data_IF_066233653991
#
_entry.id   IF_066233653991
#
_cell.length_a   1.000
_cell.length_b   1.000
_cell.length_c   1.000
_cell.angle_alpha   90.00
_cell.angle_beta   90.00
_cell.angle_gamma   90.00
#
_symmetry.space_group_name_H-M   'P 1'
#
loop_
_entity.id
_entity.type
_entity.pdbx_description
1 polymer ?
#
# COMPACT_ATOMS: atom_id res chain seq x y z
N UNK A 1 -29.78 8.27 -3.40
CA UNK A 1 -28.72 9.32 -3.31
C UNK A 1 -27.95 9.64 -4.43
N UNK A 2 -28.14 11.00 -5.18
CA UNK A 2 -27.06 11.01 -6.64
C UNK A 2 -25.46 11.11 -5.86
N UNK A 3 -24.72 10.30 -6.33
CA UNK A 3 -23.43 10.53 -5.62
C UNK A 3 -22.74 11.34 -6.55
N UNK A 4 -22.60 12.39 -6.35
CA UNK A 4 -21.76 13.24 -7.45
C UNK A 4 -20.37 12.62 -7.44
N UNK A 5 -20.22 12.69 -9.06
CA UNK A 5 -19.19 11.78 -9.43
C UNK A 5 -18.47 12.75 -9.74
N UNK A 6 -16.83 12.15 -9.52
CA UNK A 6 -15.60 13.12 -9.67
C UNK A 6 -15.15 12.78 -11.13
N UNK A 7 -14.11 13.11 -11.39
CA UNK A 7 -13.20 13.24 -12.51
C UNK A 7 -12.08 12.36 -11.89
N UNK A 8 -11.60 12.83 -10.55
CA UNK A 8 -10.45 12.32 -9.87
C UNK A 8 -11.04 12.36 -8.52
N UNK A 9 -9.75 11.16 -7.95
CA UNK A 9 -10.14 11.40 -6.00
C UNK A 9 -9.55 12.07 -5.65
N UNK A 10 -9.85 11.85 -3.80
CA UNK A 10 -9.74 13.68 -3.39
C UNK A 10 -8.24 13.84 -3.18
N UNK A 11 -7.57 14.97 -3.19
CA UNK A 11 -6.72 15.36 -2.97
C UNK A 11 -5.60 14.66 -1.91
N UNK A 12 -6.41 14.74 -1.13
CA UNK A 12 -5.93 13.56 0.69
C UNK A 12 -5.86 11.99 0.28
N UNK A 13 -6.35 11.88 -0.78
CA UNK A 13 -6.40 10.49 -1.14
C UNK A 13 -5.32 10.13 -1.81
N UNK A 14 -5.24 11.08 -2.63
CA UNK A 14 -3.95 11.25 -3.65
C UNK A 14 -2.46 11.01 -2.93
N UNK A 15 -2.66 11.86 -2.25
CA UNK A 15 -1.25 12.31 -1.22
C UNK A 15 -1.03 11.20 -0.15
N UNK A 16 -1.89 10.38 0.18
CA UNK A 16 -2.07 9.40 1.16
C UNK A 16 -1.25 8.10 -0.08
N UNK A 17 -1.92 7.79 -0.89
CA UNK A 17 -2.03 7.01 -1.40
C UNK A 17 -0.02 6.76 -1.64
N UNK A 18 0.33 7.78 -2.36
CA UNK A 18 1.84 7.95 -2.87
C UNK A 18 2.38 7.94 -1.53
N UNK A 19 2.08 8.68 -0.62
CA UNK A 19 3.21 8.32 0.89
C UNK A 19 3.09 7.16 1.24
N UNK A 20 1.92 6.52 1.57
CA UNK A 20 2.23 4.84 1.67
C UNK A 20 3.09 3.79 0.74
N UNK A 21 2.39 4.47 -0.89
CA UNK A 21 3.44 3.73 -1.63
C UNK A 21 4.45 4.04 -1.80
N UNK A 22 5.15 4.88 -1.41
CA UNK A 22 6.46 5.26 -0.85
C UNK A 22 7.44 4.56 0.08
N UNK A 23 6.54 4.70 0.97
CA UNK A 23 6.94 4.22 2.59
C UNK A 23 6.78 2.60 2.28
N UNK A 24 5.90 2.07 1.62
CA UNK A 24 5.52 0.57 1.66
C UNK A 24 6.74 -0.06 0.99
N UNK A 25 7.20 0.59 -0.15
CA UNK A 25 8.81 0.14 -0.90
C UNK A 25 10.00 0.01 -0.48
N UNK A 26 10.14 1.40 0.28
CA UNK A 26 11.07 1.68 1.33
C UNK A 26 11.43 0.37 2.16
N UNK A 27 10.26 0.24 2.86
CA UNK A 27 9.92 -0.67 3.86
C UNK A 27 10.18 -2.15 3.14
N UNK A 28 9.61 -2.50 2.42
CA UNK A 28 9.88 -3.77 1.54
C UNK A 28 11.77 -3.97 1.72
N UNK A 29 12.57 -2.98 0.93
CA UNK A 29 13.70 -3.16 0.30
C UNK A 29 14.67 -2.89 1.86
N UNK A 30 14.36 -2.20 2.79
CA UNK A 30 15.04 -2.07 3.87
C UNK A 30 14.59 -3.68 5.06
N UNK A 31 13.73 -3.59 4.74
CA UNK A 31 13.35 -5.06 6.19
C UNK A 31 13.34 -6.38 5.18
N UNK A 32 13.69 -6.67 3.87
CA UNK A 32 13.70 -7.77 3.28
C UNK A 32 15.36 -7.93 3.19
N UNK A 33 15.89 -7.50 1.76
CA UNK A 33 17.29 -7.68 1.17
C UNK A 33 18.73 -7.30 2.67
N UNK A 34 18.33 -5.55 2.56
CA UNK A 34 19.09 -5.28 2.96
C UNK A 34 19.19 -5.70 5.13
N UNK A 35 18.15 -6.02 5.49
CA UNK A 35 18.29 -6.22 7.36
C UNK A 35 18.17 -7.95 7.17
N UNK A 36 18.05 -8.70 6.24
CA UNK A 36 17.74 -10.14 6.52
C UNK A 36 19.33 -11.02 6.22
N UNK A 37 20.35 -9.92 5.23
CA UNK A 37 21.82 -10.49 5.11
C UNK A 37 22.30 -9.98 6.35
N UNK A 38 22.25 -9.10 7.08
CA UNK A 38 23.13 -8.77 7.92
C UNK A 38 23.48 -9.60 9.52
N UNK A 39 24.73 -9.55 10.00
CA UNK A 39 24.56 -9.90 11.16
C UNK A 39 23.98 -9.04 12.65
N UNK A 40 23.22 -10.15 13.10
CA UNK A 40 22.74 -9.59 14.56
C UNK A 40 23.60 -8.81 15.56
N UNK A 41 24.82 -9.37 15.18
CA UNK A 41 25.86 -8.39 16.09
C UNK A 41 26.05 -6.95 14.93
N UNK A 42 25.49 -6.72 14.27
CA UNK A 42 26.12 -5.70 13.40
C UNK A 42 25.65 -4.32 14.35
N UNK A 43 25.89 -3.22 14.68
CA UNK A 43 25.20 -2.25 15.17
C UNK A 43 24.67 -1.49 14.32
N UNK A 44 24.78 -1.57 12.77
CA UNK A 44 23.72 -0.72 11.75
C UNK A 44 22.44 -1.73 11.63
N UNK A 45 22.69 -3.18 11.93
CA UNK A 45 21.30 -3.87 11.80
C UNK A 45 20.06 -3.13 12.71
N UNK A 46 20.99 -2.82 13.77
CA UNK A 46 19.37 -2.44 15.00
C UNK A 46 19.30 -1.40 14.72
N UNK A 47 19.82 -0.39 13.98
CA UNK A 47 19.34 1.11 13.67
C UNK A 47 18.40 0.98 12.01
N UNK A 48 19.13 -0.17 11.15
CA UNK A 48 17.74 -0.09 10.50
C UNK A 48 16.98 -0.87 10.80
N UNK A 49 16.79 -1.78 11.53
CA UNK A 49 15.75 -2.47 12.49
C UNK A 49 14.57 -1.60 13.02
N UNK A 50 15.07 -0.31 13.71
CA UNK A 50 14.88 0.37 14.66
C UNK A 50 13.53 1.13 13.55
N UNK A 51 14.13 2.24 12.37
CA UNK A 51 13.85 2.91 11.81
C UNK A 51 12.87 2.15 10.67
N UNK A 52 13.26 0.52 10.30
CA UNK A 52 11.89 -0.22 9.78
C UNK A 52 10.88 -0.24 10.62
N UNK A 53 10.71 -0.83 12.12
CA UNK A 53 9.76 -0.57 12.98
C UNK A 53 9.13 0.74 12.32
N UNK A 54 9.71 1.89 13.13
CA UNK A 54 9.01 3.28 13.00
C UNK A 54 8.16 3.52 11.91
N UNK A 55 8.73 2.92 10.12
CA UNK A 55 8.13 3.06 9.10
C UNK A 55 6.88 2.35 8.89
N UNK A 56 7.15 0.91 9.36
CA UNK A 56 5.54 -0.27 9.52
C UNK A 56 4.53 0.54 10.05
N UNK A 57 5.00 0.91 11.57
CA UNK A 57 4.07 1.23 11.94
C UNK A 57 3.21 2.56 11.82
N UNK A 58 4.22 4.18 11.17
CA UNK A 58 3.69 4.79 10.06
C UNK A 58 2.38 4.47 9.60
N UNK A 59 2.76 3.41 8.56
CA UNK A 59 2.31 3.13 7.25
C UNK A 59 1.17 2.15 7.99
N UNK A 60 0.95 1.81 9.14
CA UNK A 60 -0.24 1.36 9.94
C UNK A 60 -1.32 2.03 10.51
N UNK A 61 -1.16 3.73 10.66
CA UNK A 61 -1.99 4.62 10.85
C UNK A 61 -2.11 4.95 9.47
N UNK A 62 -1.27 5.38 8.77
CA UNK A 62 -1.44 6.09 7.59
C UNK A 62 -2.37 5.13 6.50
N UNK A 63 -2.49 4.10 6.42
CA UNK A 63 -3.31 3.31 5.97
C UNK A 63 -5.15 3.15 6.42
N UNK A 64 -5.18 2.99 7.66
CA UNK A 64 -6.45 3.29 8.39
C UNK A 64 -6.45 4.73 8.03
N UNK A 65 -6.02 6.27 7.70
CA UNK A 65 -6.35 6.94 7.59
C UNK A 65 -6.47 7.13 6.13
N UNK A 66 -6.39 6.13 5.32
CA UNK A 66 -6.26 6.42 3.94
C UNK A 66 -7.80 5.72 3.50
N UNK A 67 -7.84 4.38 4.55
CA UNK A 67 -9.43 3.80 4.39
C UNK A 67 -10.75 4.51 4.88
N UNK A 68 -10.34 5.41 5.70
CA UNK A 68 -11.19 6.55 6.15
C UNK A 68 -11.77 7.22 5.71
N UNK A 69 -10.28 7.89 4.98
CA UNK A 69 -10.69 8.95 3.54
C UNK A 69 -11.42 8.50 2.19
N UNK A 70 -10.86 7.19 1.94
CA UNK A 70 -11.25 6.12 1.33
C UNK A 70 -13.09 6.17 1.37
N UNK A 71 -14.05 6.38 2.31
CA UNK A 71 -14.71 5.69 3.09
C UNK A 71 -16.26 7.05 2.64
N UNK A 72 -15.12 8.63 3.28
CA UNK A 72 -15.90 9.56 3.34
C UNK A 72 -15.86 10.61 2.45
N UNK A 73 -14.91 10.27 1.46
CA UNK A 73 -15.03 10.92 0.22
C UNK A 73 -15.59 10.73 -1.39
N UNK A 74 -15.77 11.28 -2.04
CA UNK A 74 -16.72 11.02 -3.41
C UNK A 74 -15.29 10.21 -4.55
N UNK A 75 -15.55 9.39 -5.25
CA UNK A 75 -14.47 8.97 -5.99
C UNK A 75 -15.10 9.19 -7.57
N UNK A 76 -14.23 8.70 -8.03
CA UNK A 76 -14.43 8.68 -9.79
C UNK A 76 -15.17 7.62 -10.05
N UNK A 77 -16.12 7.18 -11.11
CA UNK A 77 -16.82 6.33 -11.71
C UNK A 77 -15.14 5.07 -11.61
N UNK A 78 -15.32 3.94 -11.38
CA UNK A 78 -14.47 2.75 -11.83
C UNK A 78 -14.53 2.79 -12.73
N UNK A 79 -13.14 2.25 -12.42
CA UNK A 79 -12.48 2.41 -14.36
C UNK A 79 -13.08 0.68 -14.78
N UNK A 80 -13.33 0.36 -15.90
CA UNK A 80 -13.78 -0.76 -16.89
C UNK A 80 -12.70 -0.68 -18.12
N UNK A 81 -12.11 -1.88 -17.80
CA UNK A 81 -11.38 -2.65 -18.66
C UNK A 81 -12.48 -3.47 -19.73
N UNK A 82 -13.64 -3.29 -20.41
CA UNK A 82 -13.57 -3.56 -21.19
C UNK A 82 -14.52 -5.62 -20.63
N UNK A 83 -13.48 -5.56 -19.61
CA UNK A 83 -14.02 -7.03 -19.23
C UNK A 83 -14.54 -7.52 -17.44
N UNK A 84 -15.28 -7.73 -17.63
CA UNK A 84 -16.01 -8.23 -16.21
C UNK A 84 -14.74 -9.08 -15.31
N UNK A 85 -13.98 -9.59 -15.66
CA UNK A 85 -13.26 -10.52 -14.62
C UNK A 85 -12.33 -9.94 -14.25
N UNK A 86 -11.52 -9.22 -15.54
CA UNK A 86 -10.59 -7.97 -14.69
C UNK A 86 -10.94 -6.77 -13.87
N UNK A 87 -12.11 -6.52 -14.44
CA UNK A 87 -12.73 -5.25 -13.46
C UNK A 87 -12.50 -6.16 -12.21
N UNK A 88 -13.31 -7.23 -11.45
CA UNK A 88 -13.67 -7.78 -10.39
C UNK A 88 -11.99 -8.06 -9.88
N UNK A 89 -11.38 -8.94 -10.87
CA UNK A 89 -10.04 -8.97 -9.97
C UNK A 89 -8.98 -7.81 -9.64
N UNK A 90 -9.29 -6.28 -10.24
CA UNK A 90 -8.69 -5.30 -9.92
C UNK A 90 -9.49 -4.53 -8.69
N UNK A 91 -10.66 -4.88 -8.16
CA UNK A 91 -11.36 -5.10 -7.28
C UNK A 91 -11.00 -5.39 -6.12
N UNK A 92 -10.40 -7.14 -6.08
CA UNK A 92 -10.13 -7.67 -5.26
C UNK A 92 -9.06 -7.31 -4.99
N UNK A 93 -7.81 -7.18 -5.59
CA UNK A 93 -6.69 -6.83 -5.47
C UNK A 93 -6.53 -5.54 -4.53
N UNK A 94 -6.94 -4.69 -4.73
CA UNK A 94 -7.08 -3.48 -4.24
C UNK A 94 -7.26 -3.66 -2.73
N UNK A 95 -8.67 -4.98 -2.17
CA UNK A 95 -8.82 -5.14 -0.94
C UNK A 95 -7.96 -6.34 -0.32
N UNK A 96 -7.17 -6.85 -1.20
CA UNK A 96 -6.32 -7.42 -0.97
C UNK A 96 -4.64 -7.14 -0.53
N UNK A 97 -4.43 -6.50 -1.03
CA UNK A 97 -3.63 -4.87 -0.64
C UNK A 97 -3.95 -4.88 0.85
N UNK A 98 -5.29 -4.16 0.72
CA UNK A 98 -5.16 -3.11 2.01
C UNK A 98 -5.16 -4.87 3.34
N UNK A 99 -5.26 -5.87 3.54
CA UNK A 99 -5.47 -7.03 4.22
C UNK A 99 -4.27 -7.17 4.13
N UNK A 100 -3.01 -7.70 3.39
CA UNK A 100 -1.86 -7.74 3.39
C UNK A 100 -0.96 -6.92 4.09
N UNK A 101 -1.35 -5.39 3.95
CA UNK A 101 -0.51 -4.39 4.53
C UNK A 101 -1.01 -4.05 6.59
N UNK A 102 -2.49 -4.56 6.70
CA UNK A 102 -2.92 -4.71 8.04
C UNK A 102 -2.34 -5.68 8.30
N UNK A 103 -2.01 -7.71 7.76
CA UNK A 103 -1.41 -8.37 8.28
C UNK A 103 0.43 -7.96 8.13
N UNK A 104 0.88 -7.86 7.77
CA UNK A 104 2.16 -6.99 7.42
C UNK A 104 2.41 -6.19 9.64
N UNK A 105 1.64 -5.02 9.47
CA UNK A 105 1.87 -4.48 10.37
C UNK A 105 1.46 -5.21 12.09
N UNK A 106 0.62 -6.30 11.95
CA UNK A 106 0.11 -7.33 12.65
C UNK A 106 1.23 -8.16 13.41
N UNK A 107 1.61 -8.64 12.29
CA UNK A 107 2.88 -9.61 12.56
C UNK A 107 3.84 -9.11 12.72
N UNK A 108 4.39 -8.05 12.33
CA UNK A 108 5.59 -7.25 12.93
C UNK A 108 5.04 -6.80 14.24
N UNK A 109 4.31 -6.32 14.72
CA UNK A 109 3.83 -6.20 16.28
C UNK A 109 3.58 -7.27 17.29
N UNK A 110 3.44 -8.29 16.63
CA UNK A 110 3.50 -9.50 17.18
C UNK A 110 5.18 -10.17 17.35
N UNK A 111 6.21 -10.06 16.46
CA UNK A 111 7.20 -10.55 16.28
C UNK A 111 8.30 -9.40 17.48
N UNK A 112 8.01 -7.79 17.27
CA UNK A 112 8.71 -7.27 18.15
C UNK A 112 8.23 -6.80 20.07
N UNK A 113 6.79 -8.00 19.87
CA UNK A 113 6.47 -8.08 21.19
C UNK A 113 7.45 -9.19 21.77
N UNK A 114 7.40 -10.24 21.14
CA UNK A 114 7.89 -11.69 21.11
C UNK A 114 9.77 -11.58 21.66
N UNK A 115 9.76 -11.00 20.49
CA UNK A 115 12.02 -11.11 20.68
C UNK A 115 12.35 -9.26 21.15
N UNK A 116 11.20 -8.85 22.18
CA UNK A 116 11.25 -7.41 23.36
C UNK A 116 12.20 -6.53 21.95
N UNK A 117 11.80 -6.39 20.97
CA UNK A 117 12.33 -5.01 19.93
C UNK A 117 12.09 -3.84 20.36
N UNK A 118 10.82 -3.74 21.33
CA UNK A 118 10.65 -2.42 21.65
C UNK A 118 11.81 -1.83 23.07
N UNK A 119 11.89 -2.91 23.77
CA UNK A 119 12.85 -2.84 24.77
C UNK A 119 14.22 -2.49 23.90
N UNK A 120 14.92 -3.25 23.52
CA UNK A 120 16.01 -2.95 22.24
C UNK A 120 16.18 -1.88 21.64
N UNK A 121 15.14 -1.63 21.24
CA UNK A 121 15.32 -0.39 19.95
C UNK A 121 15.13 0.70 20.40
N UNK A 122 13.99 1.36 21.30
CA UNK A 122 13.98 2.39 21.78
C UNK A 122 13.43 2.06 23.78
N UNK A 123 14.37 1.54 24.05
CA UNK A 123 14.19 1.28 25.42
C UNK A 123 15.78 1.73 26.40
N UNK A 124 16.67 1.71 25.63
CA UNK A 124 17.90 1.94 25.94
C UNK A 124 18.82 0.40 26.63
N UNK A 125 17.53 -0.70 26.44
CA UNK A 125 18.37 -1.24 27.35
C UNK A 125 19.95 -1.90 27.15
N UNK A 126 20.22 -1.37 26.17
CA UNK A 126 21.78 -1.96 25.92
C UNK A 126 22.08 -3.51 25.25
N UNK A 127 20.07 -4.24 24.95
CA UNK A 127 20.80 -5.45 24.73
C UNK A 127 20.53 -6.10 23.73
N UNK A 128 21.59 -6.50 23.18
CA UNK A 128 21.89 -7.41 21.57
C UNK A 128 20.19 -7.74 21.01
N UNK A 129 20.32 -7.82 19.77
CA UNK A 129 19.25 -8.13 18.84
C UNK A 129 19.78 -10.05 19.23
N UNK A 130 18.27 -10.57 19.03
CA UNK A 130 18.30 -11.93 19.21
C UNK A 130 19.27 -12.32 17.89
N UNK A 131 20.04 -13.60 18.76
CA UNK A 131 20.70 -13.78 17.23
C UNK A 131 19.92 -15.02 16.10
N UNK A 132 18.76 -15.26 15.95
CA UNK A 132 18.00 -15.47 15.31
C UNK A 132 16.45 -15.33 15.38
N UNK A 133 16.13 -14.28 14.67
CA UNK A 133 15.05 -13.79 14.44
C UNK A 133 13.78 -15.02 14.27
N UNK A 134 14.56 -16.24 13.36
CA UNK A 134 13.48 -17.14 12.56
C UNK A 134 12.70 -18.20 13.89
N UNK A 135 13.43 -18.27 15.07
CA UNK A 135 12.85 -18.69 16.18
C UNK A 135 11.46 -18.18 16.28
N UNK A 136 10.74 -17.05 16.10
CA UNK A 136 9.17 -16.75 16.71
C UNK A 136 8.54 -16.84 15.42
N UNK A 137 7.54 -17.45 15.13
CA UNK A 137 6.85 -18.28 13.58
C UNK A 137 6.29 -16.51 13.32
N UNK A 138 5.93 -15.41 14.39
CA UNK A 138 5.72 -14.08 13.33
C UNK A 138 7.03 -13.65 12.41
N UNK A 139 8.08 -14.19 12.55
CA UNK A 139 9.03 -13.16 11.79
C UNK A 139 8.71 -14.06 9.91
N UNK A 140 8.91 -15.74 10.41
CA UNK A 140 8.48 -16.49 8.98
C UNK A 140 6.94 -15.80 8.30
N UNK A 141 6.13 -15.77 9.31
CA UNK A 141 4.44 -15.08 8.69
C UNK A 141 5.31 -13.85 7.57
N UNK A 142 5.46 -12.60 9.01
CA UNK A 142 6.21 -11.32 8.26
C UNK A 142 7.02 -11.76 6.95
N UNK A 143 7.73 -12.70 6.58
CA UNK A 143 8.40 -12.55 5.19
C UNK A 143 7.35 -13.32 3.96
N UNK A 144 6.45 -14.09 4.71
CA UNK A 144 5.59 -14.88 3.85
C UNK A 144 5.00 -13.51 3.22
N UNK A 145 4.34 -13.03 4.08
CA UNK A 145 3.57 -11.84 3.76
C UNK A 145 3.91 -11.00 3.07
N UNK A 146 4.93 -10.14 3.57
CA UNK A 146 5.98 -9.71 2.65
C UNK A 146 6.52 -9.72 0.99
N UNK A 147 6.32 -11.09 0.93
CA UNK A 147 6.56 -11.57 -0.65
C UNK A 147 5.33 -11.58 -1.02
N UNK A 148 3.97 -12.33 -0.60
CA UNK A 148 2.66 -12.29 -0.94
C UNK A 148 2.40 -10.55 -1.47
N UNK A 149 2.54 -9.80 -0.99
CA UNK A 149 2.18 -8.66 -0.76
C UNK A 149 3.03 -7.51 -2.12
N UNK A 150 4.60 -7.99 -1.85
CA UNK A 150 5.34 -7.45 -3.10
C UNK A 150 4.69 -8.34 -4.71
N UNK A 151 4.70 -9.62 -4.77
CA UNK A 151 3.76 -9.55 -5.76
C UNK A 151 2.33 -9.06 -6.08
N UNK A 152 1.84 -8.89 -5.43
CA UNK A 152 0.12 -8.25 -5.33
C UNK A 152 0.45 -6.50 -6.11
N UNK A 153 2.05 -6.05 -5.13
CA UNK A 153 2.06 -4.59 -5.95
C UNK A 153 2.35 -4.93 -7.30
N UNK A 154 3.01 -6.00 -7.41
CA UNK A 154 3.85 -6.10 -9.08
C UNK A 154 3.07 -6.29 -10.04
N UNK A 155 1.79 -7.22 -9.39
CA UNK A 155 0.61 -6.91 -10.52
C UNK A 155 -0.17 -5.64 -10.43
N UNK A 156 -0.33 -5.34 -9.12
CA UNK A 156 -0.87 -4.04 -9.18
C UNK A 156 -0.28 -2.60 -10.29
N UNK A 157 0.67 -2.47 -10.41
CA UNK A 157 1.47 -1.82 -11.51
C UNK A 157 1.18 -2.36 -12.63
N UNK A 158 1.29 -3.67 -13.16
CA UNK A 158 1.15 -3.95 -14.36
C UNK A 158 -0.49 -3.87 -14.92
N UNK A 159 -1.28 -3.91 -13.78
CA UNK A 159 -2.82 -3.40 -14.39
C UNK A 159 -2.83 -1.65 -14.48
N UNK A 160 -1.61 -1.00 -13.77
CA UNK A 160 -1.88 0.28 -13.76
C UNK A 160 -1.75 0.40 -15.63
N UNK A 161 -0.24 0.02 -15.50
CA UNK A 161 0.56 -0.06 -17.00
C UNK A 161 -0.35 -0.69 -18.26
N UNK A 162 -0.85 -1.85 -17.84
CA UNK A 162 -2.28 -2.39 -19.15
C UNK A 162 -3.41 -1.31 -19.15
N UNK A 163 -3.87 -0.24 -18.37
CA UNK A 163 -4.99 0.77 -18.74
C UNK A 163 -3.98 1.49 -19.38
N UNK A 164 -2.50 2.09 -19.33
CA UNK A 164 -2.20 3.18 -19.77
C UNK A 164 -1.60 3.20 -20.66
N UNK A 165 -1.14 1.92 -21.21
CA UNK A 165 0.03 1.89 -22.41
C UNK A 165 -1.31 1.28 -23.24
N UNK A 166 -1.79 0.03 -23.03
CA UNK A 166 -2.77 -1.33 -23.89
C UNK A 166 -4.12 -0.11 -24.16
N UNK A 167 -4.98 0.05 -22.95
CA UNK A 167 -6.60 0.72 -23.16
C UNK A 167 -6.18 2.17 -23.01
N UNK A 168 -5.13 2.97 -22.94
CA UNK A 168 -4.92 4.24 -22.94
C UNK A 168 -5.96 4.98 -22.66
N UNK A 169 -7.18 4.78 -21.88
CA UNK A 169 -7.89 5.49 -20.87
C UNK A 169 -7.17 6.65 -19.71
N UNK A 170 -6.10 6.86 -19.88
CA UNK A 170 -5.50 7.84 -18.51
C UNK A 170 -5.83 7.40 -17.02
N UNK A 171 -6.34 5.89 -17.14
CA UNK A 171 -6.37 5.96 -15.52
C UNK A 171 -5.38 6.41 -14.48
N UNK A 172 -4.48 6.49 -14.86
CA UNK A 172 -3.54 7.33 -14.21
C UNK A 172 -3.34 8.76 -13.74
N UNK A 173 -4.03 9.63 -13.99
CA UNK A 173 -5.08 10.93 -14.20
C UNK A 173 -5.77 11.00 -13.00
N UNK A 174 -6.43 9.89 -12.99
CA UNK A 174 -7.05 9.62 -11.55
C UNK A 174 -6.43 9.93 -10.32
N UNK A 175 -5.41 9.20 -9.91
CA UNK A 175 -4.48 8.96 -8.91
C UNK A 175 -3.67 10.37 -9.07
N UNK A 176 -3.50 11.33 -9.78
CA UNK A 176 -2.84 12.13 -9.98
C UNK A 176 -2.89 13.62 -9.61
N UNK A 177 -2.07 14.60 -9.23
CA UNK A 177 -2.44 16.02 -8.49
C UNK A 177 -3.55 16.53 -10.15
N UNK A 178 -4.12 17.71 -9.45
CA UNK A 178 -4.74 18.22 -10.67
C UNK A 178 -6.69 18.96 -10.23
N UNK A 179 -6.92 19.34 -11.25
CA UNK A 179 -8.33 20.16 -10.69
C UNK A 179 -9.29 18.83 -10.81
N UNK A 180 -10.57 19.02 -9.74
CA UNK A 180 -11.38 18.05 -9.77
C UNK A 180 -12.79 18.69 -10.34
N UNK A 181 -13.08 17.71 -11.40
CA UNK A 181 -14.46 18.33 -11.67
C UNK A 181 -15.81 17.36 -11.35
N UNK A 182 -16.72 18.37 -10.66
CA UNK A 182 -18.16 16.96 -10.67
C UNK A 182 -18.63 16.93 -12.32
N UNK A 183 -18.51 15.35 -12.33
CA UNK A 183 -18.83 15.02 -13.56
C UNK A 183 -20.55 15.14 -13.25
N UNK A 184 -21.30 16.41 -14.21
CA UNK A 184 -22.60 16.07 -14.19
C UNK A 184 -22.75 15.43 -15.54
N UNK A 185 -24.04 14.82 -15.00
CA UNK A 185 -24.28 13.27 -16.01
C UNK A 185 -24.95 14.12 -17.30
N UNK A 186 -24.92 15.15 -17.56
CA UNK A 186 -25.36 15.74 -18.99
C UNK A 186 -24.46 15.73 -19.99
N UNK A 187 -23.06 15.23 -20.00
CA UNK A 187 -21.96 15.21 -20.63
C UNK A 187 -21.97 13.39 -21.63
N UNK A 188 -23.37 12.97 -21.64
CA UNK A 188 -23.51 11.57 -22.25
C UNK A 188 -25.01 12.18 -23.14
N UNK A 189 -24.67 12.24 -23.91
CA UNK A 189 -25.39 12.57 -25.46
C UNK A 189 -24.37 12.00 -26.00
N UNK A 190 -24.91 10.73 -26.49
CA UNK A 190 -23.43 10.54 -28.07
C UNK A 190 -24.32 11.71 -28.76
N UNK A 191 -23.05 11.64 -29.66
CA UNK A 191 -23.34 12.92 -31.04
C UNK A 191 -23.94 11.66 -32.34
N UNK A 192 -25.01 10.93 -32.00
CA UNK A 192 -25.92 10.89 -33.00
C UNK A 192 -26.10 11.89 -33.63
N UNK A 193 -25.80 11.97 -34.89
CA UNK A 193 -25.97 12.60 -36.11
C UNK A 193 -24.95 13.93 -36.27
N UNK A 194 -23.66 13.35 -37.48
CA UNK A 194 -23.27 14.06 -38.07
C UNK A 194 -22.72 13.76 -39.38
N UNK A 195 -24.03 13.88 -40.52
CA UNK A 195 -23.82 13.28 -41.93
C UNK A 195 -23.84 12.04 -42.28
#
# INVERSE_FOLDING_TARGET
MEHAMTTRYHPVLVALHWIVALMIFMALVVGGPMLAEMDSADPEKLTGMTGHMIWGMTVGVLIILRLITRFVTNKPRKADAGNAALNTLAGLAHWAIYLLIAAMVVSGLIMAINADLFAVAFGGSGQALPADLMIFPARAAHGMIATLLSVLILLHIGGWAFHQFILKDRLFSRMWFGKRKLSSEAEKTPQALKA
#
